data_IF_441855471098
#
_entry.id   IF_441855471098
#
_cell.length_a   1.000
_cell.length_b   1.000
_cell.length_c   1.000
_cell.angle_alpha   90.00
_cell.angle_beta   90.00
_cell.angle_gamma   90.00
#
_symmetry.space_group_name_H-M   'P 1'
#
loop_
_entity.id
_entity.type
_entity.pdbx_description
1 polymer ?
#
# COMPACT_ATOMS: atom_id res chain seq x y z
N UNK A 1 26.38 22.90 11.46
CA UNK A 1 25.39 23.35 10.70
C UNK A 1 24.34 21.90 10.60
N UNK A 2 23.39 22.45 11.44
CA UNK A 2 21.83 21.42 11.04
C UNK A 2 21.27 21.05 9.85
N UNK A 3 21.21 20.15 9.32
CA UNK A 3 20.38 19.77 8.22
C UNK A 3 19.14 19.82 7.80
N UNK A 4 18.06 20.34 7.69
CA UNK A 4 16.68 20.91 7.78
C UNK A 4 16.34 19.36 7.60
N UNK A 5 14.63 19.29 8.46
CA UNK A 5 13.92 17.73 8.07
C UNK A 5 12.95 17.69 6.71
N UNK A 6 12.96 16.78 6.29
CA UNK A 6 11.72 16.70 4.89
C UNK A 6 10.49 17.32 5.87
N UNK A 7 9.58 17.36 5.36
CA UNK A 7 8.03 17.50 5.56
C UNK A 7 7.34 16.44 5.29
N UNK A 8 6.74 15.76 6.34
CA UNK A 8 5.67 14.72 6.32
C UNK A 8 4.47 15.58 6.04
N UNK A 9 3.54 15.28 5.27
CA UNK A 9 2.15 15.71 5.22
C UNK A 9 1.05 15.11 4.77
N UNK A 10 -0.31 14.77 6.90
CA UNK A 10 -1.08 13.87 6.18
C UNK A 10 -1.91 14.46 4.61
N UNK A 11 -2.46 13.55 4.38
CA UNK A 11 -3.76 13.75 3.26
C UNK A 11 -4.66 12.88 3.73
N UNK A 12 -5.99 13.30 3.04
CA UNK A 12 -7.34 12.76 3.29
C UNK A 12 -7.09 10.95 2.78
N UNK A 13 -7.96 10.34 3.52
CA UNK A 13 -8.50 9.22 3.23
C UNK A 13 -8.86 8.99 1.79
N UNK A 14 -9.60 9.94 1.32
CA UNK A 14 -9.82 9.60 -0.47
C UNK A 14 -8.75 9.86 -0.93
N UNK A 15 -7.80 10.99 -0.82
CA UNK A 15 -6.17 10.84 -1.53
C UNK A 15 -5.49 9.67 -1.04
N UNK A 16 -5.21 9.60 -0.55
CA UNK A 16 -4.86 8.13 0.30
C UNK A 16 -4.86 7.02 -0.15
N UNK A 17 -6.32 6.82 -1.03
CA UNK A 17 -7.02 5.45 -1.73
C UNK A 17 -6.28 5.84 -3.04
N UNK A 18 -6.76 6.90 -3.42
CA UNK A 18 -6.42 7.23 -4.72
C UNK A 18 -4.75 7.01 -5.53
N UNK A 19 -4.31 7.23 -4.42
CA UNK A 19 -2.60 6.92 -4.48
C UNK A 19 -1.95 5.46 -4.57
N UNK A 20 -2.58 4.49 -3.41
CA UNK A 20 -2.66 3.39 -3.33
C UNK A 20 -3.01 2.45 -4.58
N UNK A 21 -4.38 3.33 -5.31
CA UNK A 21 -4.73 2.63 -6.20
C UNK A 21 -3.73 2.78 -7.58
N UNK A 22 -3.25 3.83 -8.07
CA UNK A 22 -2.13 3.48 -8.51
C UNK A 22 -1.04 3.09 -8.56
N UNK A 23 -1.11 2.71 -7.40
CA UNK A 23 0.72 2.04 -7.02
C UNK A 23 1.15 0.92 -8.01
N UNK A 24 2.81 0.90 -8.15
CA UNK A 24 2.43 -0.65 -8.93
C UNK A 24 2.51 -1.98 -8.68
N UNK A 25 2.41 -1.61 -6.82
CA UNK A 25 2.67 -2.69 -5.84
C UNK A 25 2.99 -2.44 -4.60
N UNK A 26 3.06 -3.35 -3.82
CA UNK A 26 3.28 -3.00 -2.31
C UNK A 26 4.20 -4.10 -1.54
N UNK A 27 4.02 -4.04 -0.14
CA UNK A 27 4.14 -4.75 1.04
C UNK A 27 3.30 -5.38 1.70
N UNK A 28 2.87 -6.50 2.28
CA UNK A 28 1.82 -6.92 2.76
C UNK A 28 2.56 -7.37 4.15
N UNK A 29 1.92 -6.48 5.43
CA UNK A 29 2.57 -7.17 6.74
C UNK A 29 1.83 -7.68 7.87
N UNK A 30 2.12 -8.56 8.24
CA UNK A 30 0.94 -9.71 8.65
C UNK A 30 1.98 -10.04 9.99
N UNK A 31 0.95 -10.33 11.45
CA UNK A 31 1.83 -10.48 12.70
C UNK A 31 1.64 -12.51 12.26
N UNK A 32 3.09 -13.23 12.64
CA UNK A 32 3.10 -14.62 13.15
C UNK A 32 3.68 -14.90 13.77
N UNK A 33 3.46 -15.90 14.81
CA UNK A 33 3.93 -16.61 16.09
C UNK A 33 4.75 -14.75 17.14
N UNK A 34 3.71 -13.94 16.73
CA UNK A 34 4.10 -12.67 17.64
C UNK A 34 5.25 -11.77 16.78
N UNK A 35 5.42 -12.05 15.64
CA UNK A 35 6.43 -11.28 14.90
C UNK A 35 5.98 -11.13 13.89
N UNK A 36 6.11 -9.50 13.04
CA UNK A 36 5.62 -8.53 12.02
C UNK A 36 6.40 -9.68 10.91
N UNK A 37 5.51 -10.07 9.85
CA UNK A 37 6.20 -10.54 8.78
C UNK A 37 5.92 -10.02 7.61
N UNK A 38 7.17 -9.29 6.74
CA UNK A 38 6.82 -8.39 5.51
C UNK A 38 7.19 -9.19 4.15
N UNK A 39 6.38 -9.11 3.12
CA UNK A 39 6.44 -10.08 2.27
C UNK A 39 5.46 -8.60 0.69
N UNK A 40 6.72 -8.73 -0.54
CA UNK A 40 5.95 -8.09 -0.85
C UNK A 40 5.00 -8.89 -2.13
N UNK A 41 3.51 -7.85 -2.52
CA UNK A 41 2.28 -8.05 -2.77
C UNK A 41 1.93 -7.03 -3.85
N UNK A 42 1.70 -7.90 -4.78
CA UNK A 42 0.66 -7.15 -5.90
C UNK A 42 -0.75 -6.96 -5.26
N UNK A 43 -1.50 -5.92 -5.96
CA UNK A 43 -2.52 -5.42 -5.23
C UNK A 43 -3.58 -4.95 -6.50
N UNK A 44 -4.88 -4.89 -6.44
CA UNK A 44 -5.79 -3.79 -6.95
C UNK A 44 -6.77 -3.75 -5.71
N UNK A 45 -7.45 -2.11 -5.96
CA UNK A 45 -8.37 -1.94 -4.90
C UNK A 45 -9.70 -1.67 -5.97
N UNK A 46 -10.83 -2.60 -5.39
CA UNK A 46 -12.13 -2.35 -6.21
C UNK A 46 -13.37 -2.67 -5.06
N UNK A 47 -13.83 -1.85 -5.28
CA UNK A 47 -15.36 -1.77 -4.77
C UNK A 47 -14.70 -1.25 -3.37
N UNK A 48 -14.10 -0.09 -3.03
CA UNK A 48 -13.35 0.12 -1.48
C UNK A 48 -12.55 -0.88 -0.79
N UNK A 49 -12.48 -2.71 -1.39
CA UNK A 49 -11.69 -3.31 -1.05
C UNK A 49 -10.08 -3.84 -1.17
N UNK A 50 -9.47 -4.14 -0.88
CA UNK A 50 -8.33 -4.27 -1.43
C UNK A 50 -8.27 -5.92 -1.64
N UNK A 51 -8.05 -6.42 -3.22
CA UNK A 51 -7.37 -7.65 -3.28
C UNK A 51 -5.85 -7.41 -3.44
N UNK A 52 -5.42 -9.08 -2.67
CA UNK A 52 -4.14 -9.00 -2.52
C UNK A 52 -3.78 -10.30 -2.55
N UNK A 53 -2.45 -10.20 -3.76
CA UNK A 53 -1.66 -11.40 -4.04
C UNK A 53 -0.21 -11.67 -3.00
N UNK A 54 -0.41 -12.98 -2.07
CA UNK A 54 0.82 -12.47 -1.25
C UNK A 54 1.86 -13.93 -1.34
N UNK A 55 3.02 -13.92 -1.04
CA UNK A 55 3.99 -15.46 -1.32
C UNK A 55 4.02 -15.74 -0.24
N UNK A 56 2.60 -16.51 0.61
CA UNK A 56 2.16 -16.40 1.80
C UNK A 56 1.34 -17.79 2.13
N UNK A 57 1.51 -18.07 3.28
CA UNK A 57 0.43 -19.74 3.38
C UNK A 57 -0.78 -19.14 3.86
N UNK A 58 -2.03 -19.64 3.57
CA UNK A 58 -3.28 -19.19 3.68
C UNK A 58 -3.67 -18.95 4.96
N UNK A 59 -2.86 -20.16 5.86
CA UNK A 59 -3.11 -19.85 7.34
C UNK A 59 -3.00 -19.03 7.79
N UNK A 60 -1.93 -18.94 7.46
CA UNK A 60 -1.36 -17.20 8.07
C UNK A 60 -2.33 -16.21 8.16
N UNK A 61 -3.51 -16.74 7.71
CA UNK A 61 -5.02 -15.22 7.41
C UNK A 61 -6.14 -15.88 7.92
N UNK A 62 -6.13 -16.87 8.66
CA UNK A 62 -7.30 -17.32 9.51
C UNK A 62 -8.02 -16.34 10.24
N UNK A 63 -9.40 -16.93 10.02
CA UNK A 63 -10.09 -15.86 11.22
C UNK A 63 -9.79 -14.75 11.42
N UNK A 64 -10.40 -14.05 9.65
CA UNK A 64 -10.19 -12.77 9.78
C UNK A 64 -8.78 -11.73 10.36
N UNK A 65 -7.82 -12.13 10.33
CA UNK A 65 -6.60 -11.56 10.90
C UNK A 65 -6.53 -10.36 10.43
N UNK A 66 -5.93 -9.33 11.52
CA UNK A 66 -5.64 -8.12 11.13
C UNK A 66 -4.44 -7.79 10.18
N UNK A 67 -4.46 -7.24 8.98
CA UNK A 67 -2.72 -7.17 8.53
C UNK A 67 -3.17 -5.75 7.78
N UNK A 68 -1.92 -5.38 7.56
CA UNK A 68 -1.40 -3.96 6.97
C UNK A 68 -0.97 -4.06 5.25
N UNK A 69 -2.00 -3.47 4.85
CA UNK A 69 -0.86 -3.56 3.41
C UNK A 69 -0.30 -1.85 3.04
N UNK A 70 1.09 -1.95 2.68
CA UNK A 70 1.33 -0.70 2.48
C UNK A 70 2.06 -0.65 0.94
N UNK A 71 2.46 0.55 0.65
CA UNK A 71 2.91 1.06 -0.77
C UNK A 71 3.43 2.58 -0.59
N UNK A 72 4.52 2.84 -1.25
CA UNK A 72 5.07 3.86 -1.32
C UNK A 72 5.51 4.33 -2.16
N UNK A 73 6.08 5.42 -2.87
CA UNK A 73 6.61 6.12 -3.98
C UNK A 73 7.48 7.30 -3.58
N UNK A 74 8.74 6.88 -3.05
CA UNK A 74 9.80 7.84 -2.30
C UNK A 74 11.02 8.02 -3.59
N UNK A 75 11.11 9.58 -4.25
CA UNK A 75 12.86 9.73 -4.52
C UNK A 75 13.94 9.69 -3.45
N UNK A 76 14.72 8.88 -3.68
CA UNK A 76 16.21 8.57 -2.98
C UNK A 76 16.61 10.42 -3.25
N UNK A 77 16.79 10.60 -4.32
CA UNK A 77 17.58 11.85 -4.61
C UNK A 77 16.63 13.20 -4.08
N UNK A 78 15.96 13.25 -4.09
CA UNK A 78 14.76 14.25 -3.74
C UNK A 78 14.01 14.35 -2.13
N UNK A 79 13.70 12.82 -1.82
CA UNK A 79 13.29 12.73 -1.11
C UNK A 79 11.67 13.18 -1.08
N UNK A 80 11.49 13.41 -2.33
CA UNK A 80 9.86 13.42 -2.28
C UNK A 80 9.25 12.19 -2.45
N UNK A 81 7.60 12.60 -2.43
CA UNK A 81 7.06 11.05 -2.76
C UNK A 81 5.58 11.05 -1.96
N UNK A 82 5.38 9.74 -1.87
CA UNK A 82 3.69 9.60 -0.89
C UNK A 82 3.96 8.03 -0.55
N UNK A 83 3.30 8.02 1.03
CA UNK A 83 3.37 6.66 1.66
C UNK A 83 2.28 6.52 1.90
N UNK A 84 1.41 5.43 2.32
CA UNK A 84 -0.21 5.20 2.01
C UNK A 84 -0.16 3.76 2.70
N UNK A 85 -0.68 3.30 4.27
CA UNK A 85 -1.19 2.40 4.83
C UNK A 85 -2.59 2.32 4.66
N UNK A 86 -3.11 0.72 4.49
CA UNK A 86 -4.37 0.47 4.71
C UNK A 86 -4.14 -0.70 5.64
N UNK A 87 -5.20 -0.57 6.57
CA UNK A 87 -5.50 -1.69 8.23
C UNK A 87 -6.52 -2.18 7.82
N UNK A 88 -6.70 -3.18 8.15
CA UNK A 88 -8.15 -4.22 8.35
C UNK A 88 -8.00 -5.59 8.07
N UNK A 89 -9.20 -6.19 8.27
CA UNK A 89 -9.52 -7.53 8.86
C UNK A 89 -9.02 -7.99 6.80
N UNK A 90 -8.69 -9.44 6.90
CA UNK A 90 -8.09 -10.26 5.52
C UNK A 90 -8.99 -11.39 5.41
N UNK A 91 -9.66 -11.83 4.61
CA UNK A 91 -10.05 -13.02 4.26
C UNK A 91 -9.31 -13.57 2.84
N UNK A 92 -9.06 -15.15 3.23
CA UNK A 92 -8.86 -15.77 2.33
C UNK A 92 -9.57 -15.74 1.31
N UNK A 93 -9.39 -15.55 -0.42
CA UNK A 93 -10.41 -16.01 -1.52
C UNK A 93 -9.92 -17.54 -1.98
N UNK A 94 -11.26 -17.98 -1.65
CA UNK A 94 -11.24 -19.31 -1.93
C UNK A 94 -12.55 -19.99 -3.16
N UNK A 95 -13.27 -18.88 -3.23
CA UNK A 95 -13.99 -18.78 -4.94
C UNK A 95 -12.84 -19.71 -5.85
N UNK A 96 -12.86 -20.93 -6.27
CA UNK A 96 -12.38 -21.26 -7.67
C UNK A 96 -12.14 -20.43 -8.72
N UNK A 97 -13.45 -19.89 -8.99
CA UNK A 97 -13.43 -18.97 -10.07
C UNK A 97 -12.80 -17.25 -10.11
N UNK A 98 -13.28 -16.87 -8.82
CA UNK A 98 -12.90 -15.58 -8.63
C UNK A 98 -11.46 -15.35 -7.96
N UNK A 99 -10.63 -16.87 -7.58
CA UNK A 99 -9.47 -16.68 -7.41
C UNK A 99 -8.11 -17.07 -8.39
N UNK A 100 -9.51 -17.43 -9.54
CA UNK A 100 -8.77 -17.77 -11.04
C UNK A 100 -8.42 -16.35 -11.62
N UNK A 101 -9.27 -15.43 -11.64
CA UNK A 101 -9.20 -14.53 -11.92
C UNK A 101 -8.70 -13.45 -11.79
N UNK A 102 -8.14 -13.26 -10.62
CA UNK A 102 -7.00 -12.36 -9.75
C UNK A 102 -5.94 -12.93 -9.98
N UNK A 103 -5.86 -14.55 -10.10
CA UNK A 103 -4.29 -14.77 -10.50
C UNK A 103 -3.55 -14.27 -11.78
N UNK A 104 -5.29 -14.52 -12.49
CA UNK A 104 -4.28 -13.88 -14.31
C UNK A 104 -4.68 -12.14 -14.16
N UNK A 105 -4.92 -11.42 -13.57
CA UNK A 105 -4.75 -10.11 -13.67
C UNK A 105 -3.61 -9.29 -12.61
N UNK A 106 -3.56 -9.90 -11.39
CA UNK A 106 -2.45 -9.53 -10.60
C UNK A 106 -1.11 -10.80 -10.64
N UNK A 107 -0.19 -9.84 -11.09
CA UNK A 107 1.19 -10.84 -10.86
C UNK A 107 1.73 -10.29 -10.05
N UNK A 108 1.84 -11.10 -9.00
CA UNK A 108 2.27 -11.13 -7.91
C UNK A 108 3.55 -12.40 -7.63
N UNK A 109 4.19 -12.56 -6.69
CA UNK A 109 5.01 -13.23 -6.26
C UNK A 109 4.68 -14.35 -5.38
N UNK A 110 5.50 -15.71 -5.76
CA UNK A 110 5.31 -16.77 -5.16
C UNK A 110 6.33 -17.71 -4.44
N UNK A 111 6.44 -18.01 -3.32
CA UNK A 111 7.44 -18.74 -2.42
C UNK A 111 7.34 -20.48 -2.30
N UNK A 112 7.79 -20.82 -3.35
CA UNK A 112 7.39 -22.90 -3.41
C UNK A 112 5.82 -22.77 -3.48
N UNK A 113 5.21 -23.54 -2.72
CA UNK A 113 3.93 -23.47 -2.47
C UNK A 113 2.99 -22.24 -2.44
N UNK A 114 3.40 -21.23 -1.58
CA UNK A 114 2.79 -20.31 -1.20
C UNK A 114 2.54 -19.28 -1.66
N UNK A 115 1.13 -19.09 -2.51
CA UNK A 115 0.92 -18.09 -3.17
C UNK A 115 -1.25 -18.10 -2.85
N UNK A 116 -1.25 -16.95 -2.48
CA UNK A 116 -2.50 -17.09 -1.69
C UNK A 116 -3.30 -15.64 -2.06
N UNK A 117 -4.83 -15.84 -2.22
CA UNK A 117 -5.24 -14.37 -2.28
C UNK A 117 -6.44 -14.08 -1.13
N UNK A 118 -6.17 -12.43 -0.79
CA UNK A 118 -6.32 -12.28 0.29
C UNK A 118 -7.21 -10.68 0.03
N UNK A 119 -8.52 -10.66 0.58
CA UNK A 119 -9.19 -9.61 0.39
C UNK A 119 -9.37 -8.98 1.99
N UNK A 120 -8.97 -7.52 2.00
CA UNK A 120 -8.89 -6.44 2.88
C UNK A 120 -9.46 -6.05 2.80
N UNK A 121 -10.58 -5.47 4.02
CA UNK A 121 -11.44 -4.94 4.34
C UNK A 121 -10.75 -3.36 4.76
N UNK A 122 -10.43 -2.03 4.23
CA UNK A 122 -9.91 -0.84 5.45
C UNK A 122 -10.43 -0.40 5.77
N UNK A 123 -10.24 -0.84 7.28
CA UNK A 123 -11.09 -0.29 8.40
C UNK A 123 -10.16 1.17 8.85
N UNK A 124 -9.08 1.67 8.43
CA UNK A 124 -7.94 2.38 8.83
C UNK A 124 -7.22 2.60 7.40
N UNK A 125 -6.71 3.70 7.01
CA UNK A 125 -5.98 4.37 6.08
C UNK A 125 -5.73 5.38 6.36
N UNK A 126 -3.92 5.39 6.34
CA UNK A 126 -3.42 6.25 6.06
C UNK A 126 -2.44 7.06 5.18
N UNK A 127 -2.35 8.30 4.59
CA UNK A 127 -1.30 8.45 3.43
C UNK A 127 -0.58 9.94 4.19
N UNK A 128 0.70 10.15 3.26
CA UNK A 128 1.42 11.02 3.45
C UNK A 128 1.94 11.43 1.67
N UNK A 129 2.05 13.22 2.02
CA UNK A 129 3.08 13.44 1.10
C UNK A 129 4.26 13.69 1.74
N UNK A 130 5.76 13.12 0.91
CA UNK A 130 6.95 13.65 1.63
C UNK A 130 7.49 14.59 0.81
N UNK A 131 7.63 15.84 1.17
CA UNK A 131 8.17 16.86 0.89
C UNK A 131 9.68 17.72 1.03
N UNK A 132 9.72 18.85 0.18
CA UNK A 132 10.64 19.50 0.83
C UNK A 132 11.27 20.27 2.45
N UNK A 133 12.07 20.40 2.83
CA UNK A 133 12.00 20.81 3.81
C UNK A 133 11.22 21.95 4.06
N UNK A 134 11.03 22.38 5.24
CA UNK A 134 10.07 23.38 5.83
C UNK A 134 10.73 24.92 5.33
N UNK A 135 9.88 25.82 4.94
CA UNK A 135 10.92 26.81 4.57
C UNK A 135 11.57 26.77 2.75
N UNK A 136 11.70 25.24 2.63
CA UNK A 136 12.29 25.23 1.26
C UNK A 136 11.43 25.20 -0.59
N UNK A 137 10.14 25.55 0.07
CA UNK A 137 9.09 25.20 -0.81
C UNK A 137 8.93 25.63 -1.72
N UNK A 138 9.21 25.54 -3.18
CA UNK A 138 8.84 27.00 -4.13
C UNK A 138 7.26 27.21 -4.14
N UNK A 139 6.84 28.33 -4.52
CA UNK A 139 5.09 28.25 -4.60
C UNK A 139 4.70 27.63 -5.92
N UNK A 140 3.98 27.25 -5.73
CA UNK A 140 3.60 26.14 -6.75
C UNK A 140 3.27 26.89 -8.29
N UNK A 141 3.57 26.71 -7.79
CA UNK A 141 3.71 26.29 -8.76
C UNK A 141 3.09 26.75 -8.98
N UNK A 142 3.09 27.45 -9.16
CA UNK A 142 3.08 27.37 -9.77
C UNK A 142 2.99 26.61 -10.30
N UNK A 143 2.62 27.05 -10.72
CA UNK A 143 2.59 26.81 -10.70
C UNK A 143 2.40 26.16 -10.92
N UNK A 144 1.39 26.07 -10.98
CA UNK A 144 1.99 25.27 -11.52
C UNK A 144 1.03 24.87 -11.28
N UNK A 145 0.84 24.83 -11.17
CA UNK A 145 0.48 24.46 -11.69
C UNK A 145 0.00 23.73 -12.09
N UNK A 146 0.08 24.25 -12.10
CA UNK A 146 -0.04 24.06 -12.16
C UNK A 146 0.01 22.84 -12.76
N UNK A 147 -0.48 23.08 -12.78
CA UNK A 147 -0.47 22.60 -12.95
C UNK A 147 -1.20 21.56 -13.07
N UNK A 148 -1.02 21.86 -12.93
CA UNK A 148 -0.79 22.09 -13.02
C UNK A 148 -1.33 21.15 -13.27
N UNK A 149 -1.16 20.96 -13.33
CA UNK A 149 -1.58 20.98 -13.76
C UNK A 149 -1.46 20.72 -13.71
#
# INVERSE_FOLDING_TARGET
MITPARRMIEVSGAEALWLLEGAPGGRLVYVQREVPVVRPAAHVLEYGRLIVRVPASAAAFSDSATVTFHCDHVSVTSGRGWSVTATGPAEVIRDPNEAAHYRRTLMGWTHGPHDTLIRIHPQIVHGYRLGTPAGAETPAHGIGRSGTP
#
